data_IF_921298029651
#
_entry.id   IF_921298029651
#
_cell.length_a   1.000
_cell.length_b   1.000
_cell.length_c   1.000
_cell.angle_alpha   90.00
_cell.angle_beta   90.00
_cell.angle_gamma   90.00
#
_symmetry.space_group_name_H-M   'P 1'
#
loop_
_entity.id
_entity.type
_entity.pdbx_description
1 polymer ?
#
# COMPACT_ATOMS: atom_id res chain seq x y z
N UNK A 1 -96.70 5.46 -48.60
CA UNK A 1 -97.15 6.25 -49.40
C UNK A 1 -97.63 7.59 -49.19
N UNK A 2 -98.31 8.16 -49.97
CA UNK A 2 -98.60 9.95 -49.91
C UNK A 2 -99.65 9.57 -49.58
N UNK A 3 -99.78 11.04 -48.18
CA UNK A 3 -101.18 11.02 -47.61
C UNK A 3 -102.48 11.19 -48.44
N UNK A 4 -103.13 10.46 -48.39
CA UNK A 4 -104.44 10.39 -49.54
C UNK A 4 -105.96 11.30 -48.55
N UNK A 5 -106.16 12.13 -49.22
CA UNK A 5 -106.74 12.87 -48.55
C UNK A 5 -108.66 12.80 -48.71
N UNK A 6 -109.52 12.82 -47.92
CA UNK A 6 -110.52 12.68 -47.92
C UNK A 6 -111.03 14.15 -49.35
N UNK A 7 -111.68 13.90 -50.15
CA UNK A 7 -112.50 14.68 -50.81
C UNK A 7 -114.09 15.01 -50.14
N UNK A 8 -114.16 16.02 -50.07
CA UNK A 8 -115.30 16.34 -49.26
C UNK A 8 -116.47 16.32 -50.31
N UNK A 9 -116.27 16.95 -51.34
CA UNK A 9 -117.02 17.81 -52.86
C UNK A 9 -117.27 19.24 -52.77
N UNK A 10 -117.46 20.01 -53.66
CA UNK A 10 -117.97 21.50 -53.58
C UNK A 10 -119.01 21.67 -52.67
N UNK A 11 -120.10 21.09 -52.86
CA UNK A 11 -121.39 21.14 -52.05
C UNK A 11 -121.66 20.29 -51.38
N UNK A 12 -122.69 20.40 -50.16
CA UNK A 12 -123.26 18.91 -49.44
C UNK A 12 -124.14 18.22 -50.99
N UNK A 13 -124.37 16.76 -50.68
CA UNK A 13 -124.90 15.60 -51.81
C UNK A 13 -124.18 16.10 -52.97
N UNK A 14 -123.91 16.78 -53.85
CA UNK A 14 -123.47 17.58 -55.01
C UNK A 14 -122.35 16.01 -55.79
N UNK A 15 -122.60 14.82 -55.65
CA UNK A 15 -122.20 13.62 -55.88
C UNK A 15 -120.39 13.96 -56.74
N UNK A 16 -119.60 14.82 -56.11
CA UNK A 16 -118.29 15.23 -56.50
C UNK A 16 -117.51 14.89 -55.52
N UNK A 17 -117.70 14.62 -54.23
CA UNK A 17 -116.73 14.06 -52.93
C UNK A 17 -116.72 12.71 -53.69
N UNK A 18 -115.81 12.12 -52.31
CA UNK A 18 -115.50 10.32 -52.38
C UNK A 18 -117.06 9.52 -52.12
N UNK A 19 -116.67 8.56 -52.82
CA UNK A 19 -118.01 7.61 -52.45
C UNK A 19 -117.02 6.77 -50.73
N UNK A 20 -118.13 6.81 -49.81
CA UNK A 20 -117.94 6.12 -48.61
C UNK A 20 -116.89 4.82 -48.91
N UNK A 21 -117.15 4.50 -49.90
CA UNK A 21 -116.07 3.20 -50.31
C UNK A 21 -114.70 3.37 -50.54
N UNK A 22 -114.46 4.85 -51.65
CA UNK A 22 -113.33 5.49 -51.50
C UNK A 22 -112.85 6.60 -50.81
N UNK A 23 -113.57 6.77 -49.92
CA UNK A 23 -112.81 7.67 -48.60
C UNK A 23 -112.69 6.47 -47.57
N UNK A 24 -113.49 5.66 -47.37
CA UNK A 24 -113.01 4.37 -46.81
C UNK A 24 -111.40 3.61 -46.90
N UNK A 25 -111.25 3.27 -47.97
CA UNK A 25 -109.88 2.63 -48.72
C UNK A 25 -108.72 4.19 -47.94
N UNK A 26 -109.01 5.36 -48.73
CA UNK A 26 -107.73 6.27 -47.98
C UNK A 26 -107.80 6.22 -46.47
N UNK A 27 -108.94 6.09 -45.97
CA UNK A 27 -108.74 6.25 -43.95
C UNK A 27 -107.67 4.47 -43.80
N UNK A 28 -107.98 3.60 -44.36
CA UNK A 28 -107.46 2.29 -44.41
C UNK A 28 -105.86 2.32 -44.64
N UNK A 29 -105.95 2.87 -45.46
CA UNK A 29 -104.75 3.06 -46.48
C UNK A 29 -103.45 3.85 -45.09
N UNK A 30 -104.07 5.02 -45.21
CA UNK A 30 -103.62 5.80 -44.30
C UNK A 30 -103.13 5.29 -42.77
N UNK A 31 -104.20 4.38 -42.18
CA UNK A 31 -103.82 4.11 -40.88
C UNK A 31 -102.91 3.42 -40.94
N UNK A 32 -102.67 1.98 -42.33
CA UNK A 32 -102.26 1.00 -42.06
C UNK A 32 -100.99 1.24 -42.53
N UNK A 33 -100.82 2.37 -43.28
CA UNK A 33 -99.08 2.99 -43.49
C UNK A 33 -98.65 3.12 -41.83
N UNK A 34 -99.16 4.40 -40.98
CA UNK A 34 -98.98 4.30 -39.23
C UNK A 34 -98.68 3.00 -39.08
N UNK A 35 -99.34 2.18 -38.76
CA UNK A 35 -99.33 1.14 -37.93
C UNK A 35 -98.33 0.23 -38.50
N UNK A 36 -98.06 0.07 -40.02
CA UNK A 36 -96.60 -0.53 -40.34
C UNK A 36 -95.47 0.57 -39.93
N UNK A 37 -95.36 1.46 -40.10
CA UNK A 37 -93.92 2.45 -40.01
C UNK A 37 -93.93 2.51 -38.62
N UNK A 38 -94.62 2.68 -37.86
CA UNK A 38 -93.94 2.82 -36.28
C UNK A 38 -94.90 2.15 -35.34
N UNK A 39 -95.28 0.36 -36.02
CA UNK A 39 -96.17 -0.59 -35.25
C UNK A 39 -95.69 -1.45 -35.79
N UNK A 40 -95.88 -2.82 -35.73
CA UNK A 40 -95.69 -4.36 -36.18
C UNK A 40 -96.94 -4.88 -37.17
N UNK A 41 -97.61 -3.51 -37.73
CA UNK A 41 -98.54 -3.43 -38.35
C UNK A 41 -100.17 -4.35 -37.48
N UNK A 42 -100.55 -4.23 -36.41
CA UNK A 42 -101.59 -4.34 -36.02
C UNK A 42 -101.35 -3.31 -34.56
N UNK A 43 -100.38 -3.59 -33.63
CA UNK A 43 -99.86 -2.21 -32.50
C UNK A 43 -99.33 -1.37 -33.20
N UNK A 44 -99.75 -0.05 -32.57
CA UNK A 44 -98.64 1.69 -32.80
C UNK A 44 -97.21 0.54 -31.25
N UNK A 45 -96.32 0.33 -32.02
CA UNK A 45 -94.87 0.61 -31.05
C UNK A 45 -94.32 1.71 -30.13
N UNK A 46 -94.68 2.72 -30.15
CA UNK A 46 -94.15 4.20 -30.37
C UNK A 46 -95.07 4.19 -29.01
N UNK A 47 -94.73 4.61 -28.05
CA UNK A 47 -95.25 5.23 -26.53
C UNK A 47 -94.16 6.47 -26.43
N UNK A 48 -95.17 7.72 -25.91
CA UNK A 48 -94.43 8.65 -25.48
C UNK A 48 -95.41 9.81 -24.45
N UNK A 49 -96.24 8.86 -23.77
CA UNK A 49 -96.70 8.86 -22.33
C UNK A 49 -95.99 8.65 -21.05
N UNK A 50 -95.79 9.97 -20.76
CA UNK A 50 -95.24 10.74 -19.38
C UNK A 50 -94.00 10.11 -19.33
N UNK A 51 -93.02 11.19 -20.49
CA UNK A 51 -91.23 10.76 -20.20
C UNK A 51 -91.02 11.95 -19.41
N UNK A 52 -90.20 11.49 -18.63
CA UNK A 52 -89.43 12.32 -17.68
C UNK A 52 -88.43 13.19 -17.89
N UNK A 53 -88.07 14.25 -17.92
CA UNK A 53 -87.04 15.17 -18.64
C UNK A 53 -85.44 14.45 -18.22
N UNK A 54 -84.67 14.28 -19.67
CA UNK A 54 -83.49 13.77 -19.88
C UNK A 54 -83.63 12.14 -20.60
N UNK A 55 -84.37 11.70 -20.74
CA UNK A 55 -85.07 10.14 -20.95
C UNK A 55 -85.39 10.67 -22.56
N UNK A 56 -84.86 9.10 -22.94
CA UNK A 56 -84.68 8.75 -24.52
C UNK A 56 -85.65 7.36 -25.05
N UNK A 57 -86.04 7.53 -25.84
CA UNK A 57 -86.84 6.66 -26.39
C UNK A 57 -86.10 5.38 -26.55
N UNK A 58 -86.20 4.13 -26.06
CA UNK A 58 -85.57 3.20 -26.19
C UNK A 58 -86.05 2.12 -26.49
N UNK A 59 -85.96 1.19 -27.22
CA UNK A 59 -86.37 0.12 -27.69
C UNK A 59 -85.96 -1.06 -26.69
N UNK A 60 -87.02 -1.62 -25.88
CA UNK A 60 -87.18 -2.81 -24.18
C UNK A 60 -87.22 -3.97 -25.14
N UNK A 61 -87.29 -4.43 -26.22
CA UNK A 61 -87.26 -5.39 -26.79
C UNK A 61 -88.95 -5.96 -27.30
N UNK A 62 -89.50 -5.09 -27.45
CA UNK A 62 -91.28 -5.26 -27.93
C UNK A 62 -91.72 -3.29 -28.47
N UNK A 63 -91.70 -2.64 -27.87
CA UNK A 63 -91.82 -1.53 -27.73
C UNK A 63 -90.75 -0.32 -27.67
N UNK A 64 -91.02 0.89 -28.19
CA UNK A 64 -90.19 2.17 -28.34
C UNK A 64 -90.51 2.59 -26.87
N UNK A 65 -89.90 3.28 -25.71
CA UNK A 65 -90.55 3.89 -25.07
C UNK A 65 -89.79 4.56 -24.35
N UNK A 66 -90.19 5.95 -23.32
CA UNK A 66 -89.12 6.89 -22.47
C UNK A 66 -88.20 6.01 -22.17
N UNK A 67 -87.15 6.05 -22.02
CA UNK A 67 -86.79 5.50 -20.81
C UNK A 67 -84.89 5.99 -20.69
N UNK A 68 -84.28 6.01 -19.06
CA UNK A 68 -82.94 6.71 -18.98
C UNK A 68 -81.74 5.83 -19.90
N UNK A 69 -81.03 6.26 -20.11
CA UNK A 69 -80.15 5.99 -20.93
C UNK A 69 -79.41 5.18 -19.66
N UNK A 70 -79.29 3.82 -19.84
CA UNK A 70 -78.05 3.24 -18.72
C UNK A 70 -77.14 1.95 -19.41
N UNK A 71 -77.11 2.18 -20.58
CA UNK A 71 -76.01 1.67 -21.32
C UNK A 71 -75.71 2.13 -22.50
N UNK A 72 -74.31 1.89 -22.98
CA UNK A 72 -73.29 2.45 -23.87
C UNK A 72 -73.43 0.86 -25.04
N UNK A 73 -73.79 0.38 -26.22
CA UNK A 73 -73.75 -0.32 -26.93
C UNK A 73 -72.48 -0.14 -28.05
N UNK A 74 -72.16 0.72 -28.35
CA UNK A 74 -71.18 1.23 -28.95
C UNK A 74 -70.28 1.91 -28.11
N UNK A 75 -68.97 2.95 -28.96
CA UNK A 75 -67.63 3.94 -27.94
C UNK A 75 -68.80 4.90 -28.32
N UNK A 76 -68.87 6.02 -26.56
CA UNK A 76 -69.16 7.39 -26.70
C UNK A 76 -68.11 7.97 -27.65
N UNK A 77 -69.07 8.99 -28.48
CA UNK A 77 -68.51 10.11 -29.19
C UNK A 77 -68.76 10.97 -28.47
N UNK A 78 -67.81 11.60 -28.04
CA UNK A 78 -68.59 12.84 -27.00
C UNK A 78 -68.76 14.41 -28.12
N UNK A 79 -68.62 14.52 -29.33
CA UNK A 79 -68.68 15.09 -30.16
C UNK A 79 -68.16 16.95 -29.66
N UNK A 80 -66.95 16.64 -29.36
CA UNK A 80 -66.26 18.07 -28.84
C UNK A 80 -66.94 17.88 -27.64
N UNK A 81 -67.52 17.56 -26.98
CA UNK A 81 -67.99 17.73 -25.51
C UNK A 81 -67.36 17.00 -24.50
N UNK A 82 -67.34 18.04 -22.75
CA UNK A 82 -66.59 16.91 -22.03
C UNK A 82 -67.63 15.97 -21.10
N UNK A 83 -67.33 15.34 -20.51
CA UNK A 83 -68.11 14.05 -19.46
C UNK A 83 -68.12 15.23 -17.94
N UNK A 84 -68.96 15.70 -17.49
CA UNK A 84 -69.23 16.45 -16.66
C UNK A 84 -69.97 15.93 -15.88
N UNK A 85 -70.13 16.66 -14.42
CA UNK A 85 -71.16 16.39 -13.26
C UNK A 85 -71.50 17.70 -12.76
N UNK A 86 -72.76 17.75 -12.70
CA UNK A 86 -73.57 19.53 -12.48
C UNK A 86 -73.52 19.54 -11.17
N UNK A 87 -73.73 18.73 -10.20
CA UNK A 87 -74.12 18.44 -8.84
C UNK A 87 -73.03 18.32 -7.51
N UNK A 88 -71.88 18.50 -8.09
CA UNK A 88 -70.65 17.97 -7.17
C UNK A 88 -70.80 16.59 -6.57
N UNK A 89 -71.66 15.85 -8.02
CA UNK A 89 -71.29 14.25 -8.03
C UNK A 89 -70.09 13.99 -8.41
N UNK A 90 -69.47 12.43 -8.02
CA UNK A 90 -68.36 12.36 -8.75
C UNK A 90 -68.42 11.77 -10.27
N UNK A 91 -67.57 11.68 -11.37
CA UNK A 91 -67.90 10.84 -12.15
C UNK A 91 -67.25 9.36 -11.86
N UNK A 92 -68.09 8.44 -11.48
CA UNK A 92 -67.40 6.65 -11.40
C UNK A 92 -67.21 6.20 -12.38
N UNK A 93 -65.55 5.48 -12.85
CA UNK A 93 -65.23 5.00 -13.79
C UNK A 93 -65.30 3.77 -12.96
N UNK A 94 -65.80 2.61 -13.15
CA UNK A 94 -65.80 1.16 -11.94
C UNK A 94 -66.19 -0.05 -13.10
N UNK A 95 -64.87 -0.09 -13.72
CA UNK A 95 -65.32 -1.61 -14.55
C UNK A 95 -65.82 -2.84 -13.18
N UNK A 96 -66.65 -3.58 -14.02
CA UNK A 96 -66.85 -5.03 -13.57
C UNK A 96 -65.71 -6.11 -12.88
N UNK A 97 -65.49 -6.28 -11.75
CA UNK A 97 -64.41 -7.46 -11.38
C UNK A 97 -63.08 -6.77 -11.33
N UNK A 98 -62.61 -7.72 -12.31
CA UNK A 98 -60.77 -7.12 -12.14
C UNK A 98 -60.19 -6.41 -13.53
N UNK A 99 -61.41 -5.87 -13.96
CA UNK A 99 -60.98 -4.77 -15.48
C UNK A 99 -60.16 -3.92 -15.29
N UNK A 100 -59.77 -3.14 -15.91
CA UNK A 100 -59.12 -1.81 -16.21
C UNK A 100 -60.29 -0.56 -16.42
N UNK A 101 -59.75 0.64 -16.15
CA UNK A 101 -59.89 1.95 -16.63
C UNK A 101 -58.62 2.03 -17.31
N UNK A 102 -59.32 2.35 -18.76
CA UNK A 102 -58.02 3.03 -19.71
C UNK A 102 -58.08 4.19 -20.40
N UNK A 103 -57.26 5.17 -20.15
CA UNK A 103 -56.94 6.40 -20.86
C UNK A 103 -56.20 7.04 -21.79
N UNK A 104 -56.79 6.66 -23.01
CA UNK A 104 -56.08 6.82 -24.53
C UNK A 104 -55.86 8.08 -24.72
N UNK A 105 -54.39 8.51 -25.20
CA UNK A 105 -54.13 9.76 -25.94
C UNK A 105 -53.38 9.12 -27.51
N UNK A 106 -53.97 9.10 -28.74
CA UNK A 106 -53.03 8.91 -29.90
C UNK A 106 -52.46 7.17 -29.66
N UNK A 107 -51.27 6.87 -29.45
CA UNK A 107 -51.16 5.57 -29.52
C UNK A 107 -50.78 5.22 -27.81
N UNK A 108 -50.82 6.04 -26.92
CA UNK A 108 -50.38 5.91 -25.31
C UNK A 108 -51.83 5.63 -24.67
N UNK A 109 -51.80 4.42 -23.93
CA UNK A 109 -52.55 4.00 -22.96
C UNK A 109 -52.22 4.45 -21.67
N UNK A 110 -52.27 5.26 -20.84
CA UNK A 110 -52.41 4.46 -19.15
C UNK A 110 -53.93 3.83 -18.85
N UNK A 111 -53.32 3.16 -17.88
CA UNK A 111 -54.17 2.11 -16.91
C UNK A 111 -53.91 1.92 -15.46
N UNK A 112 -55.20 1.66 -15.35
CA UNK A 112 -55.34 1.89 -13.72
C UNK A 112 -56.03 0.33 -13.95
N UNK A 113 -55.07 -0.80 -13.10
CA UNK A 113 -55.29 -1.62 -13.32
C UNK A 113 -55.94 -2.64 -12.19
N UNK A 114 -57.47 -3.51 -12.68
CA UNK A 114 -58.20 -3.34 -11.68
C UNK A 114 -57.63 -5.26 -11.00
N UNK A 115 -57.06 -5.40 -11.33
CA UNK A 115 -56.34 -6.69 -10.74
C UNK A 115 -55.05 -6.83 -9.86
N UNK A 116 -54.19 -5.88 -10.13
CA UNK A 116 -53.34 -5.55 -9.30
C UNK A 116 -53.18 -4.34 -8.17
N UNK A 117 -53.72 -3.59 -8.71
CA UNK A 117 -53.90 -1.97 -7.88
C UNK A 117 -52.60 -0.80 -8.47
N UNK A 118 -52.35 -1.29 -9.63
CA UNK A 118 -51.19 -0.36 -10.19
C UNK A 118 -51.63 0.36 -11.04
N UNK A 119 -50.87 1.28 -11.45
CA UNK A 119 -51.35 2.47 -11.77
C UNK A 119 -50.13 2.95 -13.15
N UNK A 120 -50.38 2.23 -14.40
CA UNK A 120 -49.38 2.46 -15.22
C UNK A 120 -49.47 3.93 -16.13
N UNK A 121 -48.64 4.85 -15.93
CA UNK A 121 -48.39 5.63 -17.20
C UNK A 121 -46.74 5.17 -18.09
N UNK A 122 -46.94 4.77 -19.66
CA UNK A 122 -46.07 4.71 -20.19
C UNK A 122 -45.11 5.61 -20.75
N UNK A 123 -45.83 7.18 -20.40
CA UNK A 123 -45.48 8.14 -20.26
C UNK A 123 -45.36 9.19 -19.06
N UNK A 124 -45.04 10.11 -19.57
CA UNK A 124 -44.15 11.52 -18.20
C UNK A 124 -45.60 11.42 -17.53
N UNK A 125 -45.17 11.62 -16.17
CA UNK A 125 -46.50 11.84 -15.73
C UNK A 125 -45.97 13.64 -15.10
N UNK A 126 -46.57 14.30 -14.99
CA UNK A 126 -46.56 15.98 -14.00
C UNK A 126 -46.79 15.78 -12.40
N UNK A 127 -46.32 15.81 -11.66
CA UNK A 127 -47.10 16.05 -10.66
C UNK A 127 -45.73 16.74 -9.31
N UNK A 128 -46.24 17.67 -9.04
CA UNK A 128 -46.21 18.84 -8.06
C UNK A 128 -45.88 18.28 -6.30
N UNK A 129 -44.89 17.18 -5.95
CA UNK A 129 -45.03 16.83 -4.36
C UNK A 129 -43.51 18.00 -3.78
N UNK A 130 -43.97 18.75 -4.21
CA UNK A 130 -43.24 20.45 -3.02
C UNK A 130 -44.24 21.13 -2.19
N UNK A 131 -43.71 20.48 -0.90
CA UNK A 131 -44.71 21.49 -0.25
C UNK A 131 -43.97 23.20 0.86
N UNK A 132 -44.75 23.20 1.02
CA UNK A 132 -44.71 25.17 1.71
C UNK A 132 -43.31 25.10 3.57
N UNK A 133 -43.81 23.92 3.69
CA UNK A 133 -42.99 23.22 4.57
C UNK A 133 -42.98 21.79 5.14
N UNK A 134 -41.76 21.23 5.91
CA UNK A 134 -42.03 19.69 6.22
C UNK A 134 -43.25 19.16 7.10
N UNK A 135 -44.10 20.32 7.64
CA UNK A 135 -45.01 19.95 8.53
C UNK A 135 -46.38 19.57 7.48
N UNK A 136 -46.02 20.22 5.94
CA UNK A 136 -47.24 20.58 5.33
C UNK A 136 -47.22 18.78 4.24
N UNK A 137 -46.17 18.60 3.91
CA UNK A 137 -46.09 17.31 3.33
C UNK A 137 -46.77 15.97 4.38
N UNK A 138 -47.10 14.64 3.22
CA UNK A 138 -48.08 14.24 3.97
C UNK A 138 -47.28 13.40 5.53
N UNK A 139 -47.83 12.71 6.39
CA UNK A 139 -47.13 11.77 7.55
C UNK A 139 -46.38 10.86 6.93
N UNK A 140 -45.12 10.62 7.56
CA UNK A 140 -44.73 9.58 7.48
C UNK A 140 -45.08 8.02 7.77
N UNK A 141 -46.28 8.09 9.11
CA UNK A 141 -46.83 7.33 9.54
C UNK A 141 -47.74 6.52 8.36
N UNK A 142 -48.25 7.38 7.69
CA UNK A 142 -49.72 7.15 6.66
C UNK A 142 -49.00 6.92 5.13
N UNK A 143 -47.92 7.55 4.80
CA UNK A 143 -47.37 7.42 3.39
C UNK A 143 -46.17 6.91 3.40
N UNK A 144 -45.49 6.07 3.71
CA UNK A 144 -44.29 5.19 3.33
C UNK A 144 -43.92 5.44 2.07
N UNK A 145 -42.63 5.63 1.93
CA UNK A 145 -42.10 5.73 0.17
C UNK A 145 -42.14 6.98 -0.51
N UNK A 146 -43.00 8.13 0.32
CA UNK A 146 -43.44 8.93 -0.27
C UNK A 146 -41.92 10.07 -0.79
N UNK A 147 -41.96 10.29 -1.94
CA UNK A 147 -40.86 11.29 -2.57
C UNK A 147 -41.33 12.44 -2.37
N UNK A 148 -40.99 13.51 -1.64
CA UNK A 148 -41.17 14.87 -1.94
C UNK A 148 -40.03 16.50 -1.78
N UNK A 149 -40.19 16.99 -2.01
CA UNK A 149 -39.05 18.47 -1.60
C UNK A 149 -39.95 19.45 -1.20
N UNK A 150 -39.27 20.45 0.28
CA UNK A 150 -39.55 21.29 0.49
C UNK A 150 -39.41 22.42 -0.17
N UNK A 151 -40.42 23.98 -0.01
CA UNK A 151 -39.62 24.73 -0.83
C UNK A 151 -38.56 25.67 -0.02
N UNK A 152 -37.77 25.96 -0.68
CA UNK A 152 -36.42 26.44 0.21
C UNK A 152 -35.54 25.77 1.09
N UNK A 153 -35.59 24.26 1.03
CA UNK A 153 -34.48 23.19 1.34
C UNK A 153 -33.91 22.31 0.21
N UNK A 154 -32.56 22.41 0.55
CA UNK A 154 -31.85 21.82 -0.75
C UNK A 154 -31.59 20.60 -0.94
N UNK A 155 -32.45 19.62 0.24
CA UNK A 155 -32.15 18.30 0.11
C UNK A 155 -34.27 17.99 0.31
N UNK A 156 -34.09 17.22 -0.76
CA UNK A 156 -35.10 15.90 -0.87
C UNK A 156 -34.91 15.36 0.52
N UNK A 157 -36.65 14.68 0.42
CA UNK A 157 -36.91 13.81 1.70
C UNK A 157 -37.34 12.63 0.79
N UNK A 158 -37.88 11.28 1.71
CA UNK A 158 -38.55 10.19 1.65
C UNK A 158 -39.26 10.11 2.86
N UNK A 159 -40.44 9.59 3.30
CA UNK A 159 -41.25 9.05 4.17
C UNK A 159 -40.81 7.55 4.73
N UNK A 160 -39.98 7.32 5.53
CA UNK A 160 -39.04 5.80 5.79
C UNK A 160 -39.94 5.46 7.31
N UNK A 161 -39.70 4.27 7.62
CA UNK A 161 -39.74 3.64 8.97
C UNK A 161 -38.39 3.30 9.02
N UNK A 162 -37.63 3.36 10.39
CA UNK A 162 -36.46 3.47 10.50
C UNK A 162 -36.53 2.41 11.76
N UNK A 163 -36.32 1.07 11.40
CA UNK A 163 -36.36 0.17 12.66
C UNK A 163 -35.12 0.29 13.23
N UNK A 164 -34.15 0.13 12.70
CA UNK A 164 -32.54 0.35 13.45
C UNK A 164 -32.35 1.80 14.49
N UNK A 165 -32.12 2.07 15.61
CA UNK A 165 -32.02 3.58 15.73
C UNK A 165 -32.97 3.76 16.57
N UNK A 166 -34.39 3.32 16.59
CA UNK A 166 -36.40 3.73 16.85
C UNK A 166 -36.00 4.99 17.38
N UNK A 167 -35.90 5.34 15.08
CA UNK A 167 -36.64 6.81 15.34
C UNK A 167 -37.82 6.73 14.77
N UNK A 168 -38.12 5.29 13.83
CA UNK A 168 -39.81 5.25 14.07
C UNK A 168 -39.87 5.58 12.29
N UNK A 169 -41.58 6.36 12.24
CA UNK A 169 -41.83 7.06 11.28
C UNK A 169 -41.26 8.47 10.87
N UNK A 170 -39.86 8.60 9.57
CA UNK A 170 -39.68 9.61 9.80
C UNK A 170 -39.26 10.14 8.37
N UNK A 171 -39.85 11.61 8.15
CA UNK A 171 -39.40 12.37 6.93
C UNK A 171 -38.05 12.43 6.77
N UNK A 172 -37.14 11.41 6.53
CA UNK A 172 -35.85 11.08 5.77
C UNK A 172 -34.71 12.41 4.63
N UNK A 173 -34.62 12.90 5.30
CA UNK A 173 -33.24 13.62 3.77
C UNK A 173 -32.54 12.96 3.56
N UNK A 174 -32.45 13.20 1.94
CA UNK A 174 -31.49 12.52 0.74
C UNK A 174 -30.52 13.14 0.77
N UNK A 175 -29.03 13.13 0.78
CA UNK A 175 -27.85 14.02 0.41
C UNK A 175 -27.82 13.67 -1.07
N UNK A 176 -27.58 15.24 -1.46
CA UNK A 176 -27.19 15.73 -3.21
C UNK A 176 -25.94 16.34 -2.81
N UNK A 177 -25.91 16.68 -4.06
CA UNK A 177 -24.73 17.59 -4.60
C UNK A 177 -24.33 19.10 -3.87
N UNK A 178 -25.30 19.29 -2.87
CA UNK A 178 -25.55 20.39 -2.44
C UNK A 178 -25.42 20.22 -0.74
N UNK A 179 -26.06 19.15 -0.35
CA UNK A 179 -25.65 18.75 1.13
C UNK A 179 -24.48 18.74 1.52
N UNK A 180 -24.55 18.97 2.33
CA UNK A 180 -23.27 19.04 3.45
C UNK A 180 -22.62 17.63 3.82
N UNK A 181 -21.48 17.19 3.72
CA UNK A 181 -21.05 15.66 4.15
C UNK A 181 -21.66 15.49 5.85
N UNK A 182 -21.90 16.55 6.79
CA UNK A 182 -22.51 16.36 8.23
C UNK A 182 -24.22 16.10 8.25
N UNK A 183 -24.69 15.72 6.66
CA UNK A 183 -25.95 15.42 6.46
C UNK A 183 -25.95 14.12 7.44
N UNK A 184 -24.83 13.48 7.11
CA UNK A 184 -24.55 12.07 7.70
C UNK A 184 -24.22 12.22 9.11
N UNK A 185 -25.44 11.60 10.25
CA UNK A 185 -25.41 11.74 11.36
C UNK A 185 -24.01 11.15 12.31
N UNK A 186 -23.38 10.72 11.66
CA UNK A 186 -22.26 9.50 11.98
C UNK A 186 -21.16 10.51 11.93
N UNK A 187 -20.93 11.85 11.26
CA UNK A 187 -19.90 12.86 10.73
C UNK A 187 -20.33 13.92 11.45
N UNK A 188 -19.07 14.12 11.70
CA UNK A 188 -19.33 16.02 12.46
C UNK A 188 -18.01 16.47 12.10
N UNK A 189 -17.82 17.65 10.86
CA UNK A 189 -17.02 18.62 10.60
C UNK A 189 -17.36 20.31 11.16
N UNK A 190 -18.41 20.41 11.75
CA UNK A 190 -18.78 21.58 12.33
C UNK A 190 -18.52 21.85 13.74
N UNK A 191 -18.33 20.62 15.06
CA UNK A 191 -17.44 20.78 15.82
C UNK A 191 -16.05 21.44 15.95
N UNK A 192 -15.24 21.00 15.05
CA UNK A 192 -14.13 21.06 14.66
C UNK A 192 -13.87 21.68 12.85
N UNK A 193 -13.92 22.67 12.25
CA UNK A 193 -13.94 23.41 10.94
C UNK A 193 -12.37 22.33 10.02
N UNK A 194 -12.40 21.74 9.16
CA UNK A 194 -11.26 20.96 8.75
C UNK A 194 -10.99 21.79 7.99
N UNK A 195 -8.88 21.78 8.28
CA UNK A 195 -7.74 22.87 8.02
C UNK A 195 -7.36 21.36 6.55
N UNK A 196 -6.45 22.09 6.03
CA UNK A 196 -5.86 21.49 4.56
C UNK A 196 -4.75 20.38 5.27
N UNK A 197 -4.98 19.16 4.74
CA UNK A 197 -4.25 17.77 4.45
C UNK A 197 -5.07 17.20 5.95
N UNK A 198 -6.25 17.21 6.39
CA UNK A 198 -7.00 16.41 7.13
C UNK A 198 -8.31 15.69 6.54
N UNK A 199 -8.30 14.55 6.49
CA UNK A 199 -9.33 13.23 6.27
C UNK A 199 -10.19 13.09 7.33
N UNK A 200 -11.39 12.25 6.89
CA UNK A 200 -12.09 11.94 8.17
C UNK A 200 -11.91 10.79 8.91
N UNK A 201 -11.79 10.79 10.11
CA UNK A 201 -11.18 9.81 10.99
C UNK A 201 -12.00 9.05 11.97
N UNK A 202 -12.55 8.03 12.25
CA UNK A 202 -13.20 7.85 13.07
C UNK A 202 -12.48 8.15 14.87
N UNK A 203 -13.65 8.75 15.30
CA UNK A 203 -13.54 8.97 17.00
C UNK A 203 -14.18 8.25 17.88
N UNK A 204 -13.47 7.40 18.22
CA UNK A 204 -14.10 5.81 19.18
C UNK A 204 -14.69 6.95 20.75
N UNK A 205 -14.10 7.65 20.82
CA UNK A 205 -14.86 8.69 22.21
C UNK A 205 -15.75 8.92 22.06
N UNK A 206 -15.75 9.89 20.84
CA UNK A 206 -17.38 10.75 20.45
C UNK A 206 -17.90 9.66 19.44
N UNK A 207 -18.21 8.37 19.00
CA UNK A 207 -18.94 8.21 18.33
C UNK A 207 -19.12 8.46 17.09
N UNK A 208 -18.01 9.21 16.24
CA UNK A 208 -18.11 10.53 15.02
C UNK A 208 -16.63 10.25 14.50
N UNK A 209 -17.05 10.32 13.14
CA UNK A 209 -16.38 10.83 12.00
C UNK A 209 -15.62 12.38 12.20
N UNK A 210 -14.97 12.39 12.22
CA UNK A 210 -14.32 13.89 12.68
C UNK A 210 -12.57 14.41 11.72
N UNK A 211 -12.80 15.60 11.23
CA UNK A 211 -11.69 15.98 10.49
C UNK A 211 -10.55 15.58 11.59
N UNK A 212 -9.22 14.96 11.05
CA UNK A 212 -8.17 14.91 11.58
C UNK A 212 -6.80 14.84 10.74
N UNK A 213 -5.68 15.05 10.97
CA UNK A 213 -4.63 15.28 10.22
C UNK A 213 -4.28 13.96 9.82
N UNK A 214 -4.15 13.82 8.22
CA UNK A 214 -3.53 12.63 7.70
C UNK A 214 -2.44 12.21 7.87
N UNK A 215 -2.15 11.59 9.43
CA UNK A 215 -1.35 10.94 9.86
C UNK A 215 -0.73 9.31 9.46
N UNK A 216 -1.55 9.12 8.61
CA UNK A 216 -1.50 7.58 8.25
C UNK A 216 -0.18 7.32 7.38
N UNK A 217 0.84 6.34 7.53
CA UNK A 217 1.75 5.69 6.82
C UNK A 217 3.43 5.72 7.07
N UNK A 218 3.81 7.28 6.67
CA UNK A 218 5.40 7.15 6.77
C UNK A 218 5.28 7.55 8.50
N UNK A 219 4.84 8.02 9.35
CA UNK A 219 4.91 8.21 10.50
C UNK A 219 5.38 7.03 11.51
N UNK A 220 5.15 5.88 10.98
CA UNK A 220 5.62 4.17 11.74
C UNK A 220 6.57 3.80 11.18
N UNK A 221 7.15 4.83 9.44
CA UNK A 221 8.61 3.27 9.39
C UNK A 221 9.71 4.31 9.98
N UNK A 222 10.23 3.29 10.17
CA UNK A 222 11.82 3.31 10.49
C UNK A 222 12.32 3.68 9.67
N UNK A 223 13.07 4.61 9.17
CA UNK A 223 14.05 4.73 8.11
C UNK A 223 15.20 3.25 7.72
N UNK A 224 15.34 3.18 9.23
CA UNK A 224 15.92 1.56 9.18
C UNK A 224 15.82 0.44 10.06
N UNK A 225 15.34 -0.79 9.74
CA UNK A 225 14.71 -1.23 11.52
C UNK A 225 15.68 -1.84 12.13
N UNK A 226 16.61 -2.25 11.95
CA UNK A 226 17.69 -2.81 12.62
C UNK A 226 18.52 -2.94 12.06
N UNK A 227 20.40 -2.29 12.73
CA UNK A 227 21.60 -2.42 12.32
C UNK A 227 22.12 -2.67 12.81
N UNK A 228 22.88 -4.24 12.83
CA UNK A 228 23.56 -4.45 13.93
C UNK A 228 25.45 -4.47 13.41
N UNK A 229 25.76 -4.55 14.32
CA UNK A 229 27.78 -4.26 14.25
C UNK A 229 28.40 -5.52 14.97
N UNK A 230 29.81 -5.75 14.39
CA UNK A 230 30.40 -7.14 15.30
C UNK A 230 30.20 -7.05 16.74
N UNK A 231 29.62 -5.48 17.55
CA UNK A 231 29.03 -5.18 18.74
C UNK A 231 28.15 -4.66 19.15
N UNK A 232 27.21 -4.93 19.33
CA UNK A 232 25.57 -4.43 19.72
C UNK A 232 24.70 -3.70 18.54
N UNK A 233 23.73 -3.41 18.56
CA UNK A 233 23.09 -2.83 17.36
C UNK A 233 22.29 -1.70 17.23
N UNK A 234 21.63 -0.91 16.70
CA UNK A 234 20.79 0.16 16.90
C UNK A 234 19.06 -0.22 16.00
N UNK A 235 18.28 0.51 16.60
CA UNK A 235 17.27 0.81 16.01
C UNK A 235 16.59 2.33 15.59
N UNK A 236 16.24 2.45 14.60
CA UNK A 236 15.83 3.78 14.18
C UNK A 236 14.89 4.56 15.39
N UNK A 237 15.00 5.58 16.19
CA UNK A 237 14.18 6.00 17.44
C UNK A 237 13.50 7.35 17.39
N UNK A 238 13.52 7.87 16.01
CA UNK A 238 12.81 8.72 15.42
C UNK A 238 12.80 8.62 14.11
N UNK A 239 11.96 9.61 13.58
CA UNK A 239 11.46 9.72 11.86
C UNK A 239 12.57 10.28 11.18
N UNK A 240 13.02 11.24 11.94
CA UNK A 240 14.67 11.55 11.29
C UNK A 240 15.58 11.70 11.69
N UNK A 241 15.67 9.73 12.38
CA UNK A 241 17.18 9.98 13.47
C UNK A 241 18.16 9.35 12.20
N UNK A 242 19.39 9.73 12.40
CA UNK A 242 20.64 9.73 11.81
C UNK A 242 21.05 8.69 11.99
N UNK A 243 21.97 7.51 11.21
CA UNK A 243 22.57 6.52 11.34
C UNK A 243 24.39 7.29 11.09
N UNK A 244 24.85 7.15 12.04
CA UNK A 244 26.28 7.17 11.86
C UNK A 244 27.33 6.14 11.94
N UNK A 245 28.02 6.15 10.49
CA UNK A 245 28.77 5.35 10.12
C UNK A 245 30.31 5.99 10.87
N UNK A 246 30.59 5.59 11.71
CA UNK A 246 31.97 6.67 12.40
C UNK A 246 33.49 5.91 11.99
N UNK A 247 34.53 6.33 11.44
CA UNK A 247 35.59 5.55 10.92
C UNK A 247 36.36 5.17 12.68
N UNK A 248 37.03 3.95 12.58
CA UNK A 248 37.99 3.54 13.90
C UNK A 248 38.79 3.94 13.69
N UNK A 249 39.95 3.63 14.37
CA UNK A 249 41.46 4.02 14.50
C UNK A 249 42.04 3.13 13.35
N UNK A 250 42.45 4.17 12.52
CA UNK A 250 42.91 4.21 10.92
C UNK A 250 42.01 3.99 10.01
N UNK A 251 40.56 4.14 9.95
CA UNK A 251 39.63 4.11 9.24
C UNK A 251 38.96 5.52 8.92
N UNK A 252 38.84 6.03 7.83
CA UNK A 252 38.40 7.10 7.70
C UNK A 252 36.96 6.74 6.58
N UNK A 253 36.06 7.73 7.31
CA UNK A 253 34.61 6.73 6.24
C UNK A 253 34.09 8.13 5.91
N UNK A 254 33.66 8.22 4.25
CA UNK A 254 33.55 9.18 3.84
C UNK A 254 31.79 9.22 2.71
N UNK A 255 30.86 10.21 2.58
CA UNK A 255 29.89 9.74 2.20
C UNK A 255 29.62 11.06 0.93
N UNK A 256 29.23 10.29 -0.26
CA UNK A 256 29.64 11.17 -1.73
C UNK A 256 27.69 10.33 -2.38
N UNK A 257 27.08 11.50 -2.71
CA UNK A 257 25.55 10.60 -3.00
C UNK A 257 25.12 9.56 -2.06
N UNK A 258 25.10 8.41 -2.38
CA UNK A 258 24.27 7.36 -1.88
C UNK A 258 25.27 6.33 -1.46
N UNK A 259 26.76 6.69 -1.89
CA UNK A 259 27.75 5.58 -1.62
C UNK A 259 28.68 6.10 -0.24
N UNK A 260 28.57 5.59 0.56
CA UNK A 260 29.57 5.05 1.30
C UNK A 260 30.85 4.40 1.47
N UNK A 261 32.15 5.23 1.58
CA UNK A 261 33.19 4.55 1.01
C UNK A 261 33.92 4.81 2.81
N UNK A 262 35.26 3.98 2.82
CA UNK A 262 35.78 3.06 3.85
C UNK A 262 36.90 2.76 3.30
N UNK A 263 37.88 3.82 3.97
CA UNK A 263 39.13 3.73 3.72
C UNK A 263 39.96 3.96 4.87
N UNK A 264 40.79 2.62 4.93
CA UNK A 264 42.21 2.58 5.33
C UNK A 264 43.16 3.97 5.41
N UNK A 265 43.37 4.46 6.52
CA UNK A 265 44.12 5.79 6.56
C UNK A 265 44.86 5.94 7.43
N UNK A 266 45.57 4.32 7.55
CA UNK A 266 46.85 3.93 8.87
C UNK A 266 47.76 3.89 8.03
N UNK A 267 49.08 4.15 8.33
CA UNK A 267 50.34 3.69 7.67
C UNK A 267 50.98 2.12 8.19
N UNK A 268 51.00 1.51 7.12
CA UNK A 268 51.85 0.06 6.91
C UNK A 268 53.27 0.55 7.16
N UNK A 269 53.61 -0.58 8.24
CA UNK A 269 55.12 -0.57 8.19
C UNK A 269 55.76 -1.73 7.41
N UNK A 270 56.64 -0.84 6.55
CA UNK A 270 57.20 -1.27 4.76
C UNK A 270 58.59 -1.13 4.92
N UNK A 271 59.03 -1.55 5.88
CA UNK A 271 60.48 -1.30 5.62
C UNK A 271 60.88 -2.08 7.01
N UNK A 272 62.31 -2.78 6.87
CA UNK A 272 62.69 -3.66 8.00
C UNK A 272 63.67 -3.27 8.86
N UNK A 273 63.76 -1.75 8.80
CA UNK A 273 63.97 -0.79 9.84
C UNK A 273 62.86 -0.19 10.58
N UNK A 274 61.65 -0.41 10.34
CA UNK A 274 60.31 0.33 10.80
C UNK A 274 60.11 -0.94 12.38
N UNK A 275 60.51 -2.15 12.04
CA UNK A 275 59.95 -3.11 12.61
C UNK A 275 61.02 -3.26 14.05
N UNK A 276 60.06 -3.43 15.25
CA UNK A 276 60.42 -3.63 16.30
C UNK A 276 61.89 -3.99 17.09
N UNK A 277 62.03 -5.34 16.12
CA UNK A 277 63.35 -5.98 16.87
C UNK A 277 64.67 -5.74 15.47
N UNK A 278 64.43 -5.04 15.02
CA UNK A 278 65.34 -4.73 14.08
C UNK A 278 66.66 -3.39 14.37
N UNK A 279 67.90 -3.78 14.41
CA UNK A 279 68.81 -2.51 14.71
C UNK A 279 69.73 -2.71 13.11
N UNK A 280 68.95 -2.24 12.24
CA UNK A 280 69.69 -2.08 11.02
C UNK A 280 70.36 -0.52 10.57
N UNK A 281 70.11 0.49 11.58
CA UNK A 281 71.06 1.46 11.50
C UNK A 281 72.02 1.61 11.08
N UNK A 282 72.47 2.71 9.77
CA UNK A 282 73.62 2.56 9.30
C UNK A 282 74.24 1.65 8.49
N UNK A 283 73.59 0.61 7.85
CA UNK A 283 73.93 0.17 6.75
C UNK A 283 75.11 0.59 5.44
N UNK A 284 75.70 -0.08 5.65
CA UNK A 284 76.82 -0.36 3.67
C UNK A 284 76.34 -1.38 3.12
N UNK A 285 76.62 -1.02 2.00
CA UNK A 285 76.76 -2.07 0.55
C UNK A 285 77.81 -3.46 1.36
N UNK A 286 77.10 -4.62 1.16
CA UNK A 286 77.68 -5.94 1.51
C UNK A 286 77.88 -6.18 2.97
N UNK A 287 76.90 -5.85 4.26
CA UNK A 287 76.88 -6.19 5.25
C UNK A 287 75.86 -7.50 5.68
N UNK A 288 76.33 -8.09 6.35
CA UNK A 288 75.31 -9.23 6.77
C UNK A 288 74.63 -8.99 7.79
N UNK A 289 73.56 -9.60 8.23
CA UNK A 289 72.50 -9.37 9.13
C UNK A 289 72.40 -10.85 10.02
N UNK A 290 72.41 -10.87 11.12
CA UNK A 290 72.67 -11.80 12.31
C UNK A 290 71.75 -11.56 13.19
N UNK A 291 71.28 -12.39 13.94
CA UNK A 291 70.15 -12.54 15.27
C UNK A 291 71.07 -12.87 16.66
N UNK A 292 71.05 -11.79 17.58
CA UNK A 292 72.10 -11.70 18.68
C UNK A 292 71.75 -12.23 19.92
N UNK A 293 70.55 -13.09 19.28
CA UNK A 293 69.33 -12.70 21.11
C UNK A 293 68.38 -12.70 21.11
N UNK A 294 68.75 -11.23 20.55
CA UNK A 294 67.58 -10.08 21.43
C UNK A 294 67.51 -9.58 19.92
N UNK A 295 68.05 -8.85 18.89
CA UNK A 295 67.26 -8.45 17.93
C UNK A 295 68.05 -8.42 16.49
N UNK A 296 68.10 -8.36 15.58
CA UNK A 296 68.41 -8.52 14.23
C UNK A 296 69.65 -7.56 13.70
N UNK A 297 70.85 -7.46 14.22
CA UNK A 297 71.73 -6.48 14.19
C UNK A 297 72.81 -7.15 12.60
N UNK A 298 73.43 -5.48 12.42
CA UNK A 298 74.54 -5.40 11.19
C UNK A 298 75.87 -6.10 11.48
N UNK A 299 76.19 -6.70 10.55
CA UNK A 299 78.10 -6.97 10.77
C UNK A 299 78.64 -6.84 9.66
N UNK A 300 79.45 -6.08 9.51
CA UNK A 300 80.60 -5.96 8.63
C UNK A 300 81.01 -7.18 7.44
N UNK A 301 80.89 -8.22 7.66
CA UNK A 301 81.08 -9.99 7.39
C UNK A 301 80.08 -10.61 7.29
N UNK A 302 80.63 -11.62 6.34
CA UNK A 302 79.51 -12.89 6.97
C UNK A 302 80.01 -13.67 8.56
N UNK A 303 78.91 -13.61 9.15
CA UNK A 303 79.94 -14.08 10.84
C UNK A 303 79.06 -15.70 11.24
N UNK A 304 79.62 -16.47 11.44
CA UNK A 304 79.45 -17.54 12.22
C UNK A 304 79.24 -17.52 13.91
N UNK A 305 78.32 -18.08 14.30
CA UNK A 305 78.17 -17.92 15.70
C UNK A 305 78.30 -19.37 16.38
N UNK A 306 79.05 -19.76 17.49
CA UNK A 306 79.30 -20.55 17.80
C UNK A 306 79.35 -20.55 19.90
N UNK A 307 78.54 -21.53 20.23
CA UNK A 307 78.42 -21.51 21.62
C UNK A 307 79.61 -22.31 22.27
N UNK A 308 80.42 -21.38 23.15
CA UNK A 308 81.05 -21.80 23.76
C UNK A 308 80.92 -22.20 25.47
N UNK A 309 81.09 -23.59 25.80
CA UNK A 309 80.45 -24.16 27.08
C UNK A 309 82.00 -25.26 27.39
N UNK A 310 82.04 -26.14 28.47
CA UNK A 310 82.74 -26.52 29.40
C UNK A 310 83.08 -27.67 30.01
N UNK A 311 83.56 -28.80 29.52
CA UNK A 311 83.55 -30.09 30.56
C UNK A 311 84.24 -30.19 31.46
N UNK A 312 83.69 -29.84 32.22
CA UNK A 312 84.38 -29.44 33.77
C UNK A 312 85.51 -28.37 33.80
N UNK A 313 87.15 -28.59 34.23
CA UNK A 313 88.27 -27.75 34.33
C UNK A 313 89.11 -28.46 32.71
N UNK A 314 88.67 -29.06 32.04
CA UNK A 314 89.40 -30.34 31.21
C UNK A 314 89.24 -30.04 29.85
N UNK A 315 87.99 -29.30 29.36
CA UNK A 315 87.98 -29.51 27.69
C UNK A 315 87.13 -27.97 27.25
N UNK A 316 87.08 -27.00 26.72
CA UNK A 316 86.31 -26.77 25.94
C UNK A 316 85.12 -27.13 25.05
N UNK A 317 84.02 -27.01 25.11
CA UNK A 317 83.21 -27.57 23.93
C UNK A 317 82.30 -26.65 23.22
N UNK A 318 82.66 -27.06 21.94
CA UNK A 318 82.40 -25.69 20.68
C UNK A 318 80.90 -26.51 20.14
N UNK A 319 79.76 -25.50 20.39
CA UNK A 319 78.67 -26.12 19.43
C UNK A 319 77.90 -25.39 18.24
N UNK A 320 77.66 -25.59 16.88
CA UNK A 320 76.77 -24.35 16.31
C UNK A 320 77.55 -25.21 14.96
N UNK A 321 77.27 -23.57 13.88
CA UNK A 321 77.16 -24.23 12.76
C UNK A 321 78.62 -24.82 12.43
N UNK A 322 79.23 -25.73 11.33
CA UNK A 322 80.04 -26.82 11.27
C UNK A 322 79.87 -28.28 11.74
N UNK A 323 79.28 -28.15 13.48
CA UNK A 323 79.53 -29.14 14.31
C UNK A 323 78.52 -29.75 14.42
N UNK A 324 78.31 -31.32 14.09
CA UNK A 324 76.66 -32.19 13.92
C UNK A 324 76.80 -32.40 15.62
N UNK A 325 77.50 -31.81 16.79
CA UNK A 325 77.19 -32.08 18.45
C UNK A 325 78.58 -31.36 18.95
N UNK A 326 78.05 -30.90 20.22
CA UNK A 326 79.10 -30.11 21.27
C UNK A 326 80.32 -30.53 21.06
N UNK A 327 81.08 -30.71 20.64
CA UNK A 327 82.90 -31.05 20.10
C UNK A 327 84.08 -30.51 21.19
N UNK A 328 84.70 -31.69 22.22
CA UNK A 328 85.58 -30.85 22.78
C UNK A 328 87.00 -30.91 22.46
N UNK A 329 87.97 -29.49 22.61
CA UNK A 329 88.75 -29.25 22.33
C UNK A 329 89.20 -29.03 20.94
N UNK A 330 87.82 -28.71 20.09
CA UNK A 330 88.02 -29.01 18.90
C UNK A 330 88.59 -28.01 18.01
N UNK A 331 89.41 -28.39 17.08
CA UNK A 331 90.30 -27.82 15.81
C UNK A 331 89.26 -26.84 15.16
N UNK A 332 89.24 -25.32 15.19
CA UNK A 332 88.92 -24.17 14.52
C UNK A 332 89.61 -23.95 13.33
N UNK A 333 88.43 -23.86 12.17
CA UNK A 333 89.43 -23.26 10.95
C UNK A 333 88.02 -22.32 10.45
N UNK A 334 88.84 -20.68 10.72
CA UNK A 334 88.17 -19.31 10.34
C UNK A 334 89.11 -18.90 9.10
N UNK A 335 88.32 -18.23 8.13
CA UNK A 335 89.10 -17.85 7.25
C UNK A 335 88.83 -16.10 7.60
N UNK A 336 90.06 -15.70 7.14
CA UNK A 336 90.45 -14.23 7.01
C UNK A 336 89.37 -13.59 6.55
N UNK A 337 88.88 -12.07 6.79
CA UNK A 337 87.83 -11.22 6.28
C UNK A 337 86.09 -11.71 6.91
N UNK A 338 86.08 -12.98 7.56
CA UNK A 338 85.06 -13.09 8.00
C UNK A 338 85.31 -13.02 9.58
N UNK A 339 83.94 -13.08 10.55
CA UNK A 339 83.34 -12.79 11.72
C UNK A 339 82.96 -13.82 12.51
N UNK A 340 83.80 -14.09 13.77
CA UNK A 340 83.27 -15.46 14.59
C UNK A 340 82.62 -14.55 15.57
N UNK A 341 81.34 -15.20 16.36
CA UNK A 341 81.17 -14.83 17.64
C UNK A 341 81.23 -16.43 18.30
N UNK A 342 82.12 -16.08 19.27
CA UNK A 342 82.50 -16.99 20.33
C UNK A 342 81.63 -16.68 21.63
N UNK A 343 80.34 -17.18 22.02
CA UNK A 343 79.86 -17.02 22.80
C UNK A 343 79.78 -17.87 24.27
N UNK A 344 80.80 -17.41 25.03
CA UNK A 344 80.97 -18.01 26.90
C UNK A 344 80.20 -17.23 27.72
N UNK A 345 79.33 -16.80 27.06
CA UNK A 345 78.17 -16.28 28.25
C UNK A 345 78.01 -16.94 29.41
N UNK A 346 77.80 -18.39 28.69
CA UNK A 346 77.10 -19.39 29.71
C UNK A 346 78.12 -19.74 30.90
N UNK A 347 79.56 -19.96 30.81
CA UNK A 347 80.78 -20.15 31.34
C UNK A 347 81.26 -18.79 32.27
N UNK A 348 81.42 -17.81 31.61
CA UNK A 348 81.46 -16.63 32.28
C UNK A 348 82.90 -16.67 32.72
N UNK A 349 83.43 -15.45 33.99
CA UNK A 349 84.51 -15.89 34.25
C UNK A 349 85.13 -17.21 34.79
N UNK A 350 84.28 -18.02 34.88
CA UNK A 350 84.54 -19.60 35.38
C UNK A 350 85.24 -20.35 34.23
N UNK A 351 85.63 -19.56 33.19
CA UNK A 351 86.46 -20.76 32.21
C UNK A 351 86.68 -19.14 31.10
N UNK A 352 87.34 -18.50 31.15
CA UNK A 352 87.03 -16.97 30.24
C UNK A 352 88.49 -17.77 29.22
N UNK A 353 87.62 -17.44 27.91
CA UNK A 353 88.15 -17.62 26.67
C UNK A 353 89.13 -16.57 25.61
N UNK A 354 90.58 -17.14 25.58
CA UNK A 354 91.15 -16.54 24.88
C UNK A 354 91.73 -16.99 23.95
N UNK A 355 91.97 -15.81 22.50
CA UNK A 355 92.87 -16.37 21.25
C UNK A 355 94.32 -16.05 22.18
N UNK A 356 95.19 -16.84 21.05
CA UNK A 356 96.38 -16.68 21.77
C UNK A 356 97.57 -16.86 20.44
N UNK A 357 99.10 -16.41 20.49
CA UNK A 357 99.70 -16.76 19.05
C UNK A 357 100.58 -17.85 19.39
N UNK A 358 100.64 -18.05 20.86
CA UNK A 358 101.66 -19.49 21.36
C UNK A 358 100.78 -20.25 22.27
N UNK A 359 101.14 -21.54 22.39
CA UNK A 359 100.07 -22.61 23.15
C UNK A 359 100.39 -22.31 25.02
N UNK A 360 99.73 -22.85 25.98
CA UNK A 360 99.66 -23.05 27.02
C UNK A 360 99.50 -22.03 27.76
N UNK A 361 99.23 -21.75 28.90
CA UNK A 361 98.75 -20.58 29.99
C UNK A 361 99.28 -19.44 30.01
N UNK A 362 100.49 -19.46 29.45
CA UNK A 362 101.39 -18.31 29.42
C UNK A 362 101.71 -17.72 28.23
N UNK A 363 100.78 -18.11 26.87
CA UNK A 363 100.55 -17.94 25.77
C UNK A 363 100.33 -16.43 25.55
N UNK A 364 101.19 -15.54 24.25
CA UNK A 364 100.67 -14.39 24.18
C UNK A 364 99.49 -14.28 23.67
N UNK A 365 98.63 -13.13 24.04
CA UNK A 365 97.57 -12.88 24.01
C UNK A 365 97.81 -12.46 22.55
N UNK A 366 96.29 -12.82 21.75
CA UNK A 366 96.35 -12.26 20.18
C UNK A 366 94.65 -11.40 20.18
N UNK A 367 94.59 -9.60 20.34
CA UNK A 367 93.68 -9.31 20.16
C UNK A 367 93.34 -8.54 18.80
N UNK A 368 94.09 -8.54 17.80
CA UNK A 368 93.84 -8.15 16.78
C UNK A 368 92.62 -8.48 16.16
N UNK A 369 91.40 -7.89 16.23
CA UNK A 369 90.29 -7.93 15.33
C UNK A 369 89.10 -8.60 16.41
N UNK A 370 89.73 -8.24 17.45
CA UNK A 370 88.79 -8.61 18.24
C UNK A 370 87.98 -7.73 19.02
N UNK A 371 86.54 -7.54 19.37
CA UNK A 371 85.73 -6.98 20.14
C UNK A 371 84.77 -7.83 21.22
N UNK A 372 84.20 -7.41 22.14
CA UNK A 372 83.41 -8.14 22.84
C UNK A 372 84.29 -8.54 24.26
N UNK A 373 83.79 -9.98 24.84
CA UNK A 373 84.81 -10.35 26.00
C UNK A 373 84.63 -11.96 25.84
N UNK A 374 86.13 -12.43 25.98
CA UNK A 374 86.10 -13.70 26.37
C UNK A 374 85.26 -14.59 27.82
N UNK A 375 84.76 -13.59 28.32
CA UNK A 375 83.73 -13.83 29.45
C UNK A 375 82.70 -13.67 29.42
N UNK A 376 82.25 -13.58 27.67
CA UNK A 376 80.53 -12.76 27.36
C UNK A 376 80.86 -13.19 25.83
N UNK A 377 80.37 -12.80 24.77
CA UNK A 377 80.35 -13.09 23.25
C UNK A 377 81.98 -12.43 23.42
N UNK A 378 82.78 -13.02 22.75
CA UNK A 378 84.09 -12.69 22.08
C UNK A 378 83.62 -12.37 20.31
N UNK A 379 83.79 -11.78 19.96
CA UNK A 379 83.36 -10.95 18.14
C UNK A 379 85.13 -11.03 17.37
N UNK A 380 85.47 -12.03 16.84
CA UNK A 380 86.62 -11.59 16.61
C UNK A 380 86.06 -11.71 14.61
N UNK A 381 86.80 -10.52 13.68
CA UNK A 381 86.73 -10.37 12.48
C UNK A 381 88.41 -11.06 11.86
N UNK A 382 88.44 -11.96 11.67
CA UNK A 382 90.13 -12.27 11.60
C UNK A 382 90.83 -11.13 10.49
N UNK A 383 91.80 -10.35 10.25
CA UNK A 383 92.54 -9.92 9.89
C UNK A 383 92.87 -10.29 8.64
N UNK A 384 93.79 -9.88 7.49
CA UNK A 384 93.71 -10.32 6.38
C UNK A 384 95.30 -10.75 6.49
N UNK A 385 96.22 -10.64 7.13
CA UNK A 385 97.32 -10.83 8.00
C UNK A 385 97.61 -11.26 8.96
N UNK A 386 96.63 -11.81 9.72
CA UNK A 386 96.21 -13.03 10.57
C UNK A 386 97.20 -14.03 10.73
N UNK A 387 97.93 -14.88 11.35
CA UNK A 387 98.78 -16.11 11.39
C UNK A 387 98.17 -17.19 10.75
N UNK A 388 98.66 -17.94 10.40
CA UNK A 388 97.92 -19.14 9.79
C UNK A 388 97.42 -20.27 10.69
N UNK A 389 98.25 -19.81 12.20
CA UNK A 389 98.54 -21.14 12.99
C UNK A 389 97.72 -20.00 13.74
N UNK A 390 97.03 -20.10 14.79
CA UNK A 390 96.81 -19.37 16.37
C UNK A 390 96.19 -20.28 17.13
N UNK A 391 96.05 -20.33 18.55
CA UNK A 391 95.43 -21.14 19.73
C UNK A 391 94.34 -20.96 20.37
N UNK A 392 93.22 -20.95 21.20
CA UNK A 392 92.49 -20.93 21.70
C UNK A 392 92.93 -21.74 22.72
N UNK A 393 92.75 -20.62 24.62
CA UNK A 393 93.17 -21.22 25.63
C UNK A 393 92.21 -20.80 26.61
N UNK A 394 92.02 -21.60 27.59
CA UNK A 394 91.07 -21.25 28.99
C UNK A 394 92.06 -20.70 29.83
N UNK A 395 92.49 -18.92 30.38
CA UNK A 395 93.11 -18.37 30.83
C UNK A 395 93.73 -18.85 32.86
N UNK A 396 92.59 -19.57 33.00
CA UNK A 396 92.92 -20.58 34.16
C UNK A 396 93.16 -22.09 33.98
N UNK A 397 92.77 -22.80 33.38
CA UNK A 397 92.71 -24.29 33.05
C UNK A 397 93.61 -24.28 31.59
N UNK A 398 94.89 -24.90 32.33
CA UNK A 398 95.72 -25.32 30.99
C UNK A 398 95.11 -26.66 30.10
N UNK A 399 94.58 -27.44 30.44
CA UNK A 399 93.70 -28.41 29.59
C UNK A 399 92.77 -28.08 28.53
N UNK A 400 92.25 -26.69 28.60
CA UNK A 400 91.39 -25.91 28.09
C UNK A 400 91.62 -25.62 27.04
N UNK A 401 92.40 -26.23 25.58
CA UNK A 401 92.99 -25.45 24.56
C UNK A 401 92.55 -25.82 23.39
N UNK A 402 92.73 -25.53 22.14
CA UNK A 402 92.91 -26.02 20.97
C UNK A 402 93.06 -24.96 20.21
N UNK A 403 93.71 -25.47 18.65
CA UNK A 403 94.16 -24.70 17.34
C UNK A 403 93.52 -24.23 16.63
N UNK A 404 93.08 -22.95 16.03
CA UNK A 404 92.88 -22.53 15.22
C UNK A 404 93.24 -22.38 13.70
N UNK A 405 92.90 -23.26 12.76
CA UNK A 405 93.38 -22.85 11.38
C UNK A 405 92.91 -21.78 10.92
N UNK A 406 93.68 -20.92 10.60
CA UNK A 406 93.49 -19.05 10.01
C UNK A 406 93.57 -19.66 8.53
N UNK A 407 92.63 -19.72 7.53
CA UNK A 407 92.45 -19.89 6.06
C UNK A 407 92.32 -18.98 5.10
N UNK A 408 92.50 -18.81 4.10
CA UNK A 408 92.14 -17.61 3.34
C UNK A 408 93.13 -16.79 2.74
#
# INVERSE_FOLDING_TARGET
>A
MAKQSLNLGTVANDNTGDTLRGGGDKVNDNFNEIYSAIGNGTNIQLSVTNPAVGQVLRYNGSNFIPMDLTTLTAALDVNGNSIVSSTNGNIALAPNGTGDVTISAGSVTATFDGATGDIDFPTRLGYKNEFPALGNAPSAASYGGFFFTVDGDDNPYVNINITTGGVGDVRAKIATEYSSVDLFSDIDTTTVAPTNNQVLKWDSTASKWKPGDDAAGVSSVNLFATVAGDTGSTTANSQTDTLTIAGGTNITTTVVGDTITLDFSGSLTTTLSSLTDTDVGGLVQGDSLFYNGSNWVVTRSPITWWEVNASGSSDYTFAGPGFSSATADATLSVMKGMTYAFDNTVQSSAHPFRIQSSQGLSGNPYTTGQTGSGTAVLYWTVPMDAPSILYYQCTLHAAMNGTINVIG
#
